data_IF_529140943370
#
_entry.id   IF_529140943370
#
_cell.length_a   1.000
_cell.length_b   1.000
_cell.length_c   1.000
_cell.angle_alpha   90.00
_cell.angle_beta   90.00
_cell.angle_gamma   90.00
#
_symmetry.space_group_name_H-M   'P 1'
#
loop_
_entity.id
_entity.type
_entity.pdbx_description
1 polymer ?
#
# COMPACT_ATOMS: atom_id res chain seq x y z
N UNK A 1 -10.58 19.95 -0.28
CA UNK A 1 -9.95 18.37 0.36
C UNK A 1 -10.89 17.71 1.81
N UNK A 2 -11.09 16.88 1.48
CA UNK A 2 -12.61 16.43 2.51
C UNK A 2 -11.97 15.03 3.23
N UNK A 3 -12.31 14.90 4.58
CA UNK A 3 -11.48 13.77 5.47
C UNK A 3 -12.54 13.48 5.89
N UNK A 4 -13.67 12.33 5.58
CA UNK A 4 -14.62 11.98 7.04
C UNK A 4 -13.55 10.33 7.68
N UNK A 5 -13.88 10.55 8.54
CA UNK A 5 -13.67 9.06 9.52
C UNK A 5 -15.21 8.13 9.12
N UNK A 6 -14.76 7.13 8.72
CA UNK A 6 -15.83 5.80 8.54
C UNK A 6 -16.04 4.64 8.98
N UNK A 7 -14.91 4.41 9.86
CA UNK A 7 -14.63 3.32 11.03
C UNK A 7 -13.28 3.21 11.39
N UNK A 8 -13.19 1.91 11.69
CA UNK A 8 -11.72 1.26 13.29
C UNK A 8 -11.42 0.08 12.33
N UNK A 9 -10.23 -0.72 11.88
CA UNK A 9 -9.41 -1.75 11.77
C UNK A 9 -9.01 -1.74 13.22
N UNK A 10 -8.99 -3.78 13.43
CA UNK A 10 -8.20 -3.85 14.21
C UNK A 10 -6.80 -4.18 14.24
N UNK A 11 -6.49 -3.85 15.37
CA UNK A 11 -4.59 -3.95 15.48
C UNK A 11 -4.13 -5.47 14.29
N UNK A 12 -4.49 -5.87 14.59
CA UNK A 12 -4.19 -7.41 13.73
C UNK A 12 -3.88 -6.72 12.24
N UNK A 13 -5.08 -5.71 11.96
CA UNK A 13 -5.79 -5.77 10.62
C UNK A 13 -5.02 -4.74 9.97
N UNK A 14 -4.36 -3.43 11.24
CA UNK A 14 -3.75 -2.13 11.06
C UNK A 14 -2.58 -3.16 10.20
N UNK A 15 -1.86 -3.60 11.68
CA UNK A 15 -0.62 -4.34 11.20
C UNK A 15 -0.12 -4.60 10.00
N UNK A 16 -1.06 -5.82 9.30
CA UNK A 16 -1.21 -6.63 8.32
C UNK A 16 -0.70 -5.29 7.08
N UNK A 17 -1.96 -4.84 6.69
CA UNK A 17 -1.44 -3.33 5.43
C UNK A 17 -0.15 -2.38 5.98
N UNK A 18 0.28 -2.26 7.38
CA UNK A 18 0.97 -1.44 7.55
C UNK A 18 2.51 -2.64 7.15
N UNK A 19 2.56 -3.72 7.59
CA UNK A 19 3.61 -4.15 6.96
C UNK A 19 3.67 -4.41 5.64
N UNK A 20 2.58 -4.12 4.51
CA UNK A 20 2.63 -4.23 2.97
C UNK A 20 3.05 -2.70 2.27
N UNK A 21 2.69 -1.35 3.12
CA UNK A 21 3.17 -0.24 3.14
C UNK A 21 4.78 -0.22 3.09
N UNK A 22 5.10 -0.77 4.09
CA UNK A 22 6.50 -0.84 4.64
C UNK A 22 7.19 -1.62 3.73
N UNK A 23 7.06 -2.87 3.29
CA UNK A 23 7.65 -3.34 2.04
C UNK A 23 7.29 -2.74 1.08
N UNK A 24 6.25 -2.07 0.28
CA UNK A 24 6.35 -1.69 -0.86
C UNK A 24 7.24 -0.04 -0.48
N UNK A 25 7.42 0.67 0.41
CA UNK A 25 8.37 1.73 0.52
C UNK A 25 10.23 1.35 0.19
N UNK A 26 10.37 -0.04 1.00
CA UNK A 26 11.58 -0.63 0.95
C UNK A 26 12.03 -1.42 -0.34
N UNK A 27 11.15 -1.58 -1.20
CA UNK A 27 11.43 -2.17 -2.34
C UNK A 27 11.50 -0.72 -3.21
N UNK A 28 11.06 -0.04 -2.98
CA UNK A 28 11.04 1.32 -4.15
C UNK A 28 11.99 1.95 -4.00
N UNK A 29 12.50 2.08 -2.48
CA UNK A 29 13.97 2.51 -1.99
C UNK A 29 15.48 1.52 -2.38
N UNK A 30 15.17 0.38 -2.94
CA UNK A 30 16.06 -0.66 -3.76
C UNK A 30 16.18 -0.19 -5.15
N UNK A 31 14.93 -0.04 -5.99
CA UNK A 31 14.82 0.19 -6.86
C UNK A 31 15.90 1.77 -7.05
N UNK A 32 15.71 2.89 -6.62
CA UNK A 32 16.55 3.65 -6.27
C UNK A 32 18.11 3.70 -6.62
N UNK A 33 18.22 2.91 -5.54
CA UNK A 33 19.97 2.69 -5.38
C UNK A 33 20.44 1.71 -6.28
N UNK A 34 19.40 0.57 -6.79
CA UNK A 34 20.17 0.05 -7.91
C UNK A 34 20.14 0.56 -9.05
N UNK A 35 19.32 1.61 -9.62
CA UNK A 35 19.20 2.57 -10.84
C UNK A 35 20.71 3.43 -10.60
N UNK A 36 20.88 3.83 -9.61
CA UNK A 36 22.08 4.71 -9.00
C UNK A 36 23.27 4.09 -9.12
N UNK A 37 23.63 2.69 -9.16
CA UNK A 37 24.79 2.07 -9.21
C UNK A 37 24.91 1.30 -10.48
N UNK A 38 26.11 1.41 -11.23
CA UNK A 38 26.66 0.98 -12.85
C UNK A 38 26.59 -1.00 -12.32
N UNK A 39 25.78 -1.10 -11.90
CA UNK A 39 26.07 -2.64 -11.94
C UNK A 39 25.59 -3.15 -13.73
N UNK A 40 26.65 -4.24 -13.76
CA UNK A 40 26.21 -4.58 -15.21
C UNK A 40 25.04 -5.26 -16.06
N UNK A 41 24.72 -4.53 -17.04
CA UNK A 41 23.09 -4.82 -17.72
C UNK A 41 22.53 -6.00 -17.38
N UNK A 42 22.77 -7.31 -17.41
CA UNK A 42 22.51 -8.40 -17.39
C UNK A 42 22.21 -9.13 -15.45
N UNK A 43 22.76 -8.59 -14.87
CA UNK A 43 22.15 -8.96 -13.65
C UNK A 43 21.30 -8.14 -13.28
N UNK A 44 21.41 -6.87 -13.92
CA UNK A 44 20.23 -5.50 -12.90
C UNK A 44 18.90 -6.38 -13.66
N UNK A 45 18.78 -6.76 -15.03
CA UNK A 45 17.20 -6.88 -15.35
C UNK A 45 16.70 -8.01 -14.76
N UNK A 46 17.36 -9.03 -14.15
CA UNK A 46 16.83 -10.03 -13.52
C UNK A 46 16.44 -9.91 -12.08
N UNK A 47 17.14 -8.92 -11.15
CA UNK A 47 16.77 -8.49 -9.74
C UNK A 47 15.96 -7.02 -10.36
N UNK A 48 15.88 -6.48 -11.16
CA UNK A 48 14.29 -5.54 -11.21
C UNK A 48 13.61 -6.07 -11.87
N UNK A 49 13.38 -7.22 -12.37
CA UNK A 49 12.02 -7.91 -12.95
C UNK A 49 11.45 -8.27 -11.17
N UNK A 50 12.65 -9.29 -10.31
CA UNK A 50 11.58 -9.76 -9.47
C UNK A 50 11.32 -8.76 -8.67
N UNK A 51 11.96 -7.55 -8.49
CA UNK A 51 11.64 -6.55 -7.17
C UNK A 51 10.38 -5.83 -7.70
N UNK A 52 10.15 -5.75 -9.68
CA UNK A 52 8.73 -5.17 -10.31
C UNK A 52 7.98 -6.18 -9.93
N UNK A 53 7.99 -7.47 -9.66
CA UNK A 53 6.76 -8.46 -9.24
C UNK A 53 6.49 -8.23 -8.24
N UNK A 54 7.29 -8.20 -7.10
CA UNK A 54 7.10 -8.47 -5.79
C UNK A 54 6.46 -6.84 -5.51
N UNK A 55 6.63 -5.69 -6.00
CA UNK A 55 5.80 -4.59 -5.94
C UNK A 55 4.69 -4.75 -6.45
N UNK A 56 4.32 -5.36 -7.72
CA UNK A 56 3.32 -5.74 -8.19
C UNK A 56 2.16 -6.89 -7.25
N UNK A 57 2.78 -7.92 -6.70
CA UNK A 57 2.09 -8.50 -5.86
C UNK A 57 1.69 -7.83 -4.49
N UNK A 58 2.84 -7.07 -3.57
CA UNK A 58 2.73 -6.71 -2.69
C UNK A 58 1.61 -5.48 -2.96
N UNK A 59 1.58 -4.80 -3.66
CA UNK A 59 0.17 -4.09 -4.43
C UNK A 59 -1.61 -5.38 -4.67
N UNK A 60 -1.64 -6.11 -5.48
CA UNK A 60 -2.53 -6.97 -5.27
C UNK A 60 -2.60 -7.51 -3.99
N UNK A 61 -2.45 -7.35 -2.85
CA UNK A 61 -2.54 -7.84 -1.43
C UNK A 61 -3.07 -6.92 -0.51
N UNK A 62 -2.49 -5.64 -0.90
CA UNK A 62 -3.20 -4.21 -0.25
C UNK A 62 -4.32 -3.88 -0.88
N UNK A 63 -4.76 -4.07 -2.65
CA UNK A 63 -6.01 -4.21 -2.95
C UNK A 63 -7.13 -5.05 -2.58
N UNK A 64 -6.59 -6.25 -2.47
CA UNK A 64 -7.43 -7.68 -1.55
C UNK A 64 -7.63 -6.84 -0.53
N UNK A 65 -6.98 -6.35 0.62
CA UNK A 65 -7.03 -5.98 2.43
C UNK A 65 -8.51 -4.84 2.67
N UNK A 66 -8.03 -3.95 1.65
CA UNK A 66 -8.95 -3.16 1.39
C UNK A 66 -9.91 -3.66 0.70
N UNK A 67 -10.63 -4.35 -0.16
CA UNK A 67 -11.92 -4.56 -0.37
C UNK A 67 -12.28 -5.45 0.60
N UNK A 68 -11.52 -6.50 1.12
CA UNK A 68 -12.42 -7.38 2.48
C UNK A 68 -12.31 -6.42 3.31
N UNK A 69 -11.60 -5.27 4.17
CA UNK A 69 -11.96 -4.47 5.00
C UNK A 69 -13.44 -3.82 4.62
N UNK A 70 -13.53 -3.41 3.38
CA UNK A 70 -14.56 -1.97 3.14
C UNK A 70 -15.75 -3.34 3.36
N UNK A 71 -15.73 -4.56 2.61
CA UNK A 71 -17.09 -5.44 2.98
C UNK A 71 -17.06 -5.81 3.91
N UNK A 72 -16.24 -6.04 4.82
CA UNK A 72 -15.85 -6.20 6.22
C UNK A 72 -17.02 -5.57 7.40
N UNK A 73 -16.17 -4.23 6.92
CA UNK A 73 -17.21 -2.68 7.80
C UNK A 73 -18.05 -1.89 7.08
N UNK A 74 -18.32 -2.15 5.98
CA UNK A 74 -18.96 -1.74 5.31
C UNK A 74 -18.28 -0.20 4.89
N UNK A 75 -17.49 -0.22 4.72
CA UNK A 75 -16.57 1.21 4.56
C UNK A 75 -17.22 2.19 3.23
N UNK A 76 -18.15 3.45 3.59
CA UNK A 76 -18.36 4.52 2.80
C UNK A 76 -17.09 4.74 1.97
N UNK A 77 -17.54 4.36 0.54
CA UNK A 77 -17.18 4.59 -1.02
C UNK A 77 -17.34 5.86 -1.57
N UNK A 78 -16.47 6.69 -2.15
CA UNK A 78 -16.71 7.66 -3.26
C UNK A 78 -15.74 7.35 -4.20
N UNK A 79 -16.20 7.40 -5.65
CA UNK A 79 -15.24 7.35 -7.17
C UNK A 79 -14.00 8.13 -6.87
N UNK A 80 -13.92 9.31 -6.40
CA UNK A 80 -12.85 9.49 -6.49
C UNK A 80 -12.32 10.04 -5.13
N UNK A 81 -12.25 9.27 -4.23
CA UNK A 81 -11.92 8.99 -2.73
C UNK A 81 -11.14 7.52 -2.47
N UNK A 82 -10.50 8.40 -1.60
CA UNK A 82 -9.07 7.17 -1.35
C UNK A 82 -9.32 6.49 0.32
N UNK A 83 -9.24 5.17 0.70
CA UNK A 83 -9.10 4.96 2.04
C UNK A 83 -7.41 5.59 2.69
N UNK A 84 -7.67 5.82 3.85
CA UNK A 84 -6.75 6.14 4.59
C UNK A 84 -6.84 5.13 5.87
N UNK A 85 -5.72 4.46 6.76
CA UNK A 85 -5.37 3.96 7.79
C UNK A 85 -5.16 4.81 8.56
N UNK A 86 -4.98 5.54 10.07
CA UNK A 86 -4.63 6.15 11.15
C UNK A 86 -3.88 5.35 11.58
N UNK A 87 -2.62 4.90 11.47
CA UNK A 87 -1.75 3.67 12.70
C UNK A 87 -1.37 3.75 13.94
N UNK A 88 -2.10 4.64 14.23
CA UNK A 88 -1.68 5.59 15.81
C UNK A 88 -2.74 4.94 16.23
N UNK A 89 -4.26 5.22 15.68
CA UNK A 89 -5.78 5.20 16.22
C UNK A 89 -6.36 3.96 15.81
N UNK A 90 -6.17 3.39 14.59
CA UNK A 90 -6.83 2.15 13.98
C UNK A 90 -8.13 2.85 13.39
N UNK A 91 -8.20 4.04 13.09
CA UNK A 91 -9.53 5.26 12.81
C UNK A 91 -9.22 4.82 11.04
N UNK A 92 -10.16 4.33 10.10
CA UNK A 92 -10.01 4.56 8.52
C UNK A 92 -10.90 5.73 8.82
N UNK A 93 -10.43 6.35 7.14
CA UNK A 93 -10.81 7.72 5.96
C UNK A 93 -11.13 7.76 5.47
N UNK A 94 -12.23 7.84 4.82
CA UNK A 94 -12.36 8.76 3.28
C UNK A 94 -11.43 9.78 2.90
N UNK A 95 -11.25 10.31 2.11
CA UNK A 95 -9.97 11.37 1.47
C UNK A 95 -10.56 11.63 0.16
N UNK A 96 -11.56 12.71 -0.01
CA UNK A 96 -11.62 12.84 -1.18
C UNK A 96 -11.09 14.22 -1.85
N UNK A 97 -10.76 14.58 -3.01
CA UNK A 97 -9.68 15.49 -3.62
C UNK A 97 -10.63 16.60 -4.15
N UNK A 98 -11.18 17.57 -3.70
CA UNK A 98 -12.19 17.72 -4.60
C UNK A 98 -11.02 18.39 -6.04
#
# INVERSE_FOLDING_TARGET
MYKEKIGYVSEQEKYYILELEERLSALKELIIVLNDQFLSEEKNNNLYEKIMNDIFHTKLLQDKWWREMKTKYNFKFYENGKWMVNFDTNEVFLIIND
#
